data_IF_964471287044
#
_entry.id   IF_964471287044
#
_cell.length_a   1.000
_cell.length_b   1.000
_cell.length_c   1.000
_cell.angle_alpha   90.00
_cell.angle_beta   90.00
_cell.angle_gamma   90.00
#
_symmetry.space_group_name_H-M   'P 1'
#
loop_
_entity.id
_entity.type
_entity.pdbx_description
1 polymer ?
#
# COMPACT_ATOMS: atom_id res chain seq x y z
N UNK A 1 23.30 8.14 -38.92
CA UNK A 1 22.13 7.15 -39.05
C UNK A 1 21.18 7.57 -37.78
N UNK A 2 20.21 8.20 -37.95
CA UNK A 2 19.30 8.31 -36.48
C UNK A 2 18.62 7.04 -36.98
N UNK A 3 18.27 6.70 -35.49
CA UNK A 3 17.81 5.49 -35.26
C UNK A 3 16.12 6.00 -34.81
N UNK A 4 15.52 4.88 -35.78
CA UNK A 4 13.93 5.60 -35.54
C UNK A 4 13.13 4.55 -34.17
N UNK A 5 13.90 5.18 -33.35
CA UNK A 5 13.60 5.08 -31.90
C UNK A 5 12.59 5.87 -31.37
N UNK A 6 11.32 5.40 -31.20
CA UNK A 6 10.04 6.38 -30.72
C UNK A 6 10.29 6.98 -29.45
N UNK A 7 11.13 6.94 -28.31
CA UNK A 7 11.56 7.66 -27.47
C UNK A 7 13.04 6.81 -27.12
N UNK A 8 13.87 7.79 -26.23
CA UNK A 8 14.98 7.34 -26.37
C UNK A 8 15.31 8.10 -24.34
N UNK A 9 15.63 6.72 -23.82
CA UNK A 9 16.14 7.54 -22.41
C UNK A 9 17.63 7.34 -21.76
N UNK A 10 18.01 8.44 -21.74
CA UNK A 10 20.09 8.35 -21.51
C UNK A 10 20.01 8.60 -19.92
N UNK A 11 20.91 7.24 -19.34
CA UNK A 11 21.08 7.74 -18.06
C UNK A 11 22.68 7.86 -18.09
N UNK A 12 23.01 9.04 -17.09
CA UNK A 12 24.73 9.40 -17.36
C UNK A 12 24.48 10.01 -15.83
N UNK A 13 25.66 9.37 -15.21
CA UNK A 13 26.63 8.15 -15.37
C UNK A 13 25.55 7.34 -14.65
N UNK A 14 25.70 5.92 -15.02
CA UNK A 14 25.30 4.55 -14.51
C UNK A 14 25.94 4.58 -12.88
N UNK A 15 24.90 4.34 -11.90
CA UNK A 15 25.99 4.19 -10.42
C UNK A 15 27.03 3.03 -10.56
N UNK A 16 27.99 3.64 -9.96
CA UNK A 16 29.06 2.60 -10.02
C UNK A 16 30.32 2.24 -11.43
N UNK A 17 29.79 2.99 -12.36
CA UNK A 17 30.76 2.65 -13.40
C UNK A 17 30.82 4.19 -14.28
N UNK A 18 32.00 4.28 -14.97
CA UNK A 18 32.06 4.98 -16.31
C UNK A 18 31.53 5.15 -17.12
N UNK A 19 30.21 4.54 -17.71
CA UNK A 19 29.36 4.15 -18.83
C UNK A 19 27.66 5.17 -18.90
N UNK A 20 27.64 5.55 -19.82
CA UNK A 20 26.49 6.14 -20.10
C UNK A 20 25.46 4.62 -20.71
N UNK A 21 24.32 4.65 -19.94
CA UNK A 21 23.20 4.02 -19.91
C UNK A 21 22.11 4.83 -21.39
N UNK A 22 21.87 4.11 -22.34
CA UNK A 22 20.76 4.44 -23.59
C UNK A 22 20.16 2.85 -23.44
N UNK A 23 19.06 3.66 -22.94
CA UNK A 23 17.56 2.62 -22.72
C UNK A 23 17.09 3.19 -24.27
N UNK A 24 16.50 2.51 -25.36
CA UNK A 24 16.00 2.32 -26.36
C UNK A 24 14.24 1.74 -26.34
N UNK A 25 14.01 2.53 -26.09
CA UNK A 25 11.84 1.73 -26.45
C UNK A 25 12.41 0.62 -27.11
N UNK A 26 11.71 -0.51 -27.53
CA UNK A 26 11.15 -1.73 -28.28
C UNK A 26 9.99 -1.23 -28.77
N UNK A 27 9.84 -1.78 -29.87
CA UNK A 27 8.29 -1.58 -30.26
C UNK A 27 7.39 -1.81 -29.55
N UNK A 28 7.90 -3.29 -29.00
CA UNK A 28 7.07 -4.45 -28.78
C UNK A 28 7.22 -4.26 -27.04
N UNK A 29 6.30 -3.70 -26.47
CA UNK A 29 6.30 -4.03 -24.71
C UNK A 29 5.60 -4.70 -24.27
N UNK A 30 6.33 -5.70 -23.99
CA UNK A 30 5.86 -7.27 -23.34
C UNK A 30 4.82 -7.27 -21.86
N UNK A 31 3.75 -7.36 -21.77
CA UNK A 31 2.50 -7.20 -20.62
C UNK A 31 3.64 -8.06 -19.95
N UNK A 32 3.54 -7.22 -18.71
CA UNK A 32 3.58 -8.07 -17.17
C UNK A 32 2.33 -8.25 -16.49
N UNK A 33 2.54 -9.64 -16.48
CA UNK A 33 1.08 -10.35 -15.78
C UNK A 33 1.21 -10.26 -14.47
N UNK A 34 0.41 -9.86 -13.50
CA UNK A 34 0.30 -9.64 -12.09
C UNK A 34 0.74 -11.02 -11.17
N UNK A 35 0.22 -12.25 -12.12
CA UNK A 35 0.24 -13.69 -11.52
C UNK A 35 1.72 -14.25 -11.56
N UNK A 36 2.19 -13.39 -12.51
CA UNK A 36 3.76 -13.78 -12.56
C UNK A 36 4.70 -13.45 -11.37
N UNK A 37 4.58 -12.49 -11.03
CA UNK A 37 4.66 -11.84 -9.64
C UNK A 37 4.32 -12.75 -8.47
N UNK A 38 3.28 -12.52 -8.29
CA UNK A 38 2.67 -13.41 -7.22
C UNK A 38 3.09 -14.64 -6.30
N UNK A 39 2.91 -15.57 -8.22
CA UNK A 39 3.27 -16.79 -8.15
C UNK A 39 4.58 -17.12 -7.36
N UNK A 40 5.74 -16.14 -7.18
CA UNK A 40 6.88 -16.15 -7.17
C UNK A 40 7.27 -16.62 -5.58
N UNK A 41 8.52 -17.50 -5.39
CA UNK A 41 8.64 -17.80 -3.74
C UNK A 41 8.81 -16.16 -3.18
N UNK A 42 9.68 -15.46 -4.02
CA UNK A 42 9.93 -14.24 -3.35
C UNK A 42 8.56 -13.55 -2.80
N UNK A 43 7.61 -13.42 -3.70
CA UNK A 43 6.45 -13.00 -2.98
C UNK A 43 6.20 -13.82 -1.86
N UNK A 44 5.68 -15.22 -1.87
CA UNK A 44 4.65 -16.24 -1.28
C UNK A 44 5.45 -16.47 0.17
N UNK A 45 7.26 -16.40 0.37
CA UNK A 45 7.78 -16.15 1.23
C UNK A 45 8.42 -15.04 2.15
N UNK A 46 8.00 -14.11 1.32
CA UNK A 46 7.90 -12.42 2.07
C UNK A 46 7.09 -12.77 3.41
N UNK A 47 7.35 -12.01 4.66
CA UNK A 47 6.65 -12.02 6.05
C UNK A 47 6.09 -10.93 6.07
N UNK A 48 5.88 -9.79 5.06
CA UNK A 48 5.22 -8.60 5.38
C UNK A 48 3.70 -9.24 4.83
N UNK A 49 2.34 -8.65 5.25
CA UNK A 49 1.54 -9.02 5.51
C UNK A 49 0.98 -7.78 4.18
N UNK A 50 1.76 -6.93 4.01
CA UNK A 50 1.56 -5.63 3.12
C UNK A 50 2.37 -5.69 2.22
N UNK A 51 3.09 -6.75 1.51
CA UNK A 51 4.13 -7.00 0.43
C UNK A 51 3.01 -6.81 -1.10
N UNK A 52 3.73 -5.95 -1.90
CA UNK A 52 3.13 -5.99 -3.01
C UNK A 52 3.48 -5.98 -4.33
N UNK A 53 2.93 -6.77 -5.36
CA UNK A 53 3.99 -6.87 -6.81
C UNK A 53 4.09 -5.10 -7.71
N UNK A 54 5.42 -4.64 -7.46
CA UNK A 54 5.68 -3.84 -8.46
C UNK A 54 5.58 -4.07 -10.05
N UNK A 55 6.52 -4.87 -10.19
CA UNK A 55 6.73 -5.44 -11.87
C UNK A 55 7.76 -6.48 -12.05
N UNK A 56 8.57 -5.69 -13.27
CA UNK A 56 9.93 -6.17 -13.83
C UNK A 56 10.83 -4.58 -13.73
N UNK A 57 11.74 -4.84 -13.41
CA UNK A 57 12.86 -3.90 -13.75
C UNK A 57 13.03 -4.19 -15.22
N UNK A 58 13.93 -3.63 -15.92
CA UNK A 58 14.87 -3.31 -16.94
C UNK A 58 15.44 -4.96 -17.58
N UNK A 59 15.87 -5.39 -16.28
CA UNK A 59 16.45 -7.05 -16.81
C UNK A 59 15.34 -8.14 -16.42
N UNK A 60 14.43 -7.87 -16.71
CA UNK A 60 13.24 -8.51 -16.69
C UNK A 60 12.97 -9.50 -15.18
N UNK A 61 13.49 -9.04 -14.48
CA UNK A 61 13.62 -9.35 -12.85
C UNK A 61 12.63 -9.16 -11.98
N UNK A 62 11.70 -9.74 -11.65
CA UNK A 62 10.48 -9.24 -10.60
C UNK A 62 10.73 -8.59 -9.73
N UNK A 63 10.18 -7.42 -8.95
CA UNK A 63 10.57 -6.59 -8.01
C UNK A 63 8.99 -6.28 -7.35
N UNK A 64 9.29 -6.76 -6.33
CA UNK A 64 8.42 -6.66 -4.87
C UNK A 64 8.80 -5.35 -4.35
N UNK A 65 7.90 -5.14 -3.18
CA UNK A 65 7.90 -3.71 -2.20
C UNK A 65 6.80 -4.26 -0.98
N UNK A 66 7.65 -3.75 0.12
CA UNK A 66 6.51 -3.75 1.46
C UNK A 66 6.17 -2.59 1.90
N UNK A 67 4.95 -2.26 1.78
CA UNK A 67 4.17 -0.78 2.43
C UNK A 67 4.78 -0.98 3.76
N UNK A 68 4.67 -1.88 4.72
CA UNK A 68 4.84 -1.95 6.36
C UNK A 68 6.49 -1.35 6.29
N UNK A 69 7.38 -1.52 5.50
CA UNK A 69 8.80 -0.85 5.88
C UNK A 69 8.92 0.49 5.13
N UNK A 70 8.22 0.97 4.33
CA UNK A 70 8.15 2.49 4.07
C UNK A 70 6.98 3.26 4.74
N UNK A 71 6.47 2.38 5.43
CA UNK A 71 4.91 3.62 6.16
C UNK A 71 4.51 4.10 5.36
N UNK A 72 4.63 4.87 4.16
CA UNK A 72 3.48 5.37 3.55
C UNK A 72 4.04 5.90 1.80
N UNK A 73 3.06 5.41 1.34
CA UNK A 73 3.41 5.45 -0.13
C UNK A 73 2.55 6.47 -1.63
N UNK A 74 3.22 7.39 -1.49
CA UNK A 74 2.58 8.53 -2.93
C UNK A 74 2.95 7.55 -4.25
N UNK A 75 2.09 7.32 -4.96
CA UNK A 75 1.31 7.13 -6.37
C UNK A 75 1.11 8.41 -6.95
N UNK A 76 1.84 9.19 -7.79
CA UNK A 76 1.82 9.79 -8.60
C UNK A 76 1.56 9.61 -10.29
N UNK A 77 0.60 10.52 -10.86
CA UNK A 77 1.46 10.17 -12.65
C UNK A 77 -0.07 10.80 -13.25
N UNK A 78 0.45 10.95 -14.72
CA UNK A 78 -1.10 11.48 -15.37
C UNK A 78 -1.84 10.48 -15.83
N UNK A 79 -3.31 10.85 -16.38
CA UNK A 79 -3.95 10.17 -16.99
C UNK A 79 -3.55 9.15 -18.04
N UNK A 80 -3.53 7.96 -17.84
CA UNK A 80 -2.94 6.49 -18.83
C UNK A 80 -1.76 6.21 -18.06
N UNK A 81 -1.14 6.82 -17.11
CA UNK A 81 0.05 6.61 -17.20
C UNK A 81 0.37 5.03 -16.23
N UNK A 82 -1.12 4.51 -15.99
CA UNK A 82 -1.19 3.25 -15.00
C UNK A 82 -1.29 3.38 -13.34
N UNK A 83 -1.58 4.43 -12.82
CA UNK A 83 -1.66 4.87 -11.82
C UNK A 83 -2.99 4.01 -10.65
N UNK A 84 -4.27 3.94 -11.61
CA UNK A 84 -5.11 2.99 -11.21
C UNK A 84 -4.50 1.28 -11.12
N UNK A 85 -4.12 0.72 -12.26
CA UNK A 85 -3.63 -0.38 -12.23
C UNK A 85 -2.36 -0.53 -11.17
N UNK A 86 -1.74 0.55 -11.08
CA UNK A 86 -0.58 0.28 -9.56
C UNK A 86 -1.23 -0.33 -8.57
N UNK A 87 -2.52 0.79 -7.99
CA UNK A 87 -3.30 0.71 -6.93
C UNK A 87 -3.88 -0.50 -6.85
N UNK A 88 -4.46 -1.22 -7.99
CA UNK A 88 -5.04 -2.28 -8.10
C UNK A 88 -4.16 -3.46 -7.64
N UNK A 89 -2.63 -3.23 -8.18
CA UNK A 89 -1.67 -4.35 -7.98
C UNK A 89 -1.36 -4.52 -6.78
N UNK A 90 -1.94 -3.02 -5.55
CA UNK A 90 -1.19 -3.53 -4.66
C UNK A 90 -2.39 -3.86 -3.58
N UNK A 91 -3.90 -3.50 -4.00
CA UNK A 91 -5.03 -4.36 -3.42
C UNK A 91 -4.93 -5.33 -3.48
N UNK A 92 -4.71 -6.04 -4.60
CA UNK A 92 -5.05 -7.79 -4.94
C UNK A 92 -4.05 -8.05 -4.41
N UNK A 93 -2.67 -7.40 -4.27
CA UNK A 93 -1.43 -8.48 -3.89
C UNK A 93 -1.68 -8.86 -2.56
N UNK A 94 -2.34 -7.53 -1.79
CA UNK A 94 -2.57 -7.62 -0.24
C UNK A 94 -3.62 -8.71 0.10
N UNK A 95 -4.95 -8.88 -1.29
CA UNK A 95 -5.79 -9.74 -0.69
C UNK A 95 -5.03 -11.42 -0.96
N UNK A 96 -4.38 -10.94 -1.89
CA UNK A 96 -3.41 -12.71 -2.27
C UNK A 96 -2.70 -13.43 -0.51
N UNK A 97 -2.40 -12.12 -0.31
CA UNK A 97 -1.37 -12.21 0.90
C UNK A 97 -2.10 -12.32 2.30
N UNK A 98 -3.06 -11.59 2.39
CA UNK A 98 -3.15 -11.58 3.58
C UNK A 98 -4.66 -11.32 4.36
N UNK A 99 -4.67 -12.31 5.08
CA UNK A 99 -6.35 -12.58 5.82
C UNK A 99 -7.22 -11.47 6.81
N UNK A 100 -8.44 -11.21 6.11
CA UNK A 100 -8.71 -9.90 7.09
C UNK A 100 -8.93 -9.91 8.46
N UNK A 101 -8.87 -10.72 9.25
CA UNK A 101 -8.41 -10.25 10.94
C UNK A 101 -6.15 -10.21 11.05
N UNK A 102 -5.69 -10.29 9.77
CA UNK A 102 -4.24 -9.71 10.07
C UNK A 102 -4.37 -8.03 9.38
N UNK A 103 -5.04 -8.10 7.95
CA UNK A 103 -4.68 -6.46 7.53
C UNK A 103 -6.21 -6.27 7.01
N UNK A 104 -6.65 -4.82 7.90
CA UNK A 104 -8.13 -4.44 7.57
C UNK A 104 -7.73 -2.98 6.66
N UNK A 105 -8.48 -2.86 5.59
CA UNK A 105 -8.44 -1.72 4.63
C UNK A 105 -9.79 -0.66 4.69
N UNK A 106 -9.41 1.15 4.17
CA UNK A 106 -10.13 1.91 4.25
C UNK A 106 -9.79 2.28 3.13
N UNK A 107 -10.96 2.41 2.44
CA UNK A 107 -10.72 3.12 1.23
C UNK A 107 -11.59 4.28 0.98
N UNK A 108 -11.14 5.37 0.18
CA UNK A 108 -11.91 6.31 -0.18
C UNK A 108 -11.35 6.79 -1.70
N UNK A 109 -12.66 6.87 -2.06
CA UNK A 109 -12.96 7.34 -3.61
C UNK A 109 -13.94 8.40 -4.16
N UNK A 110 -13.60 9.65 -3.73
CA UNK A 110 -14.75 10.52 -3.90
C UNK A 110 -15.00 10.69 -5.40
N UNK A 111 -14.69 10.22 -6.39
CA UNK A 111 -15.04 10.07 -7.96
C UNK A 111 -15.83 9.29 -8.22
N UNK A 112 -15.48 8.04 -7.45
CA UNK A 112 -16.65 6.58 -7.89
C UNK A 112 -16.02 5.97 -8.59
N UNK A 113 -15.14 5.86 -9.47
CA UNK A 113 -14.45 5.61 -10.71
C UNK A 113 -13.77 4.09 -10.29
N UNK A 114 -13.14 4.28 -9.06
CA UNK A 114 -11.82 2.80 -9.13
C UNK A 114 -12.13 1.62 -8.26
N UNK A 115 -12.56 2.50 -6.90
CA UNK A 115 -12.28 1.28 -5.73
C UNK A 115 -13.84 1.14 -5.75
N UNK A 116 -14.63 1.68 -6.13
CA UNK A 116 -16.33 0.97 -6.22
C UNK A 116 -16.44 -0.82 -5.90
N UNK A 117 -15.22 -1.26 -6.69
CA UNK A 117 -15.31 -2.62 -7.24
C UNK A 117 -15.14 -2.95 -6.08
N UNK A 118 -14.04 -3.01 -5.01
CA UNK A 118 -13.92 -3.56 -3.58
C UNK A 118 -15.38 -3.66 -2.73
N UNK A 119 -15.92 -3.13 -3.09
CA UNK A 119 -17.57 -3.24 -1.92
C UNK A 119 -17.93 -4.51 -1.39
N UNK A 120 -17.99 -4.69 -0.07
CA UNK A 120 -18.23 -6.41 0.27
C UNK A 120 -17.08 -7.11 0.39
N UNK A 121 -16.16 -7.00 0.11
CA UNK A 121 -14.56 -7.77 1.09
C UNK A 121 -14.55 -7.97 1.87
N UNK A 122 -14.80 -8.67 2.85
CA UNK A 122 -14.42 -8.74 4.14
C UNK A 122 -12.76 -8.10 4.92
N UNK A 123 -12.29 -7.67 4.45
CA UNK A 123 -11.26 -6.72 4.99
C UNK A 123 -11.58 -5.12 4.82
N UNK A 124 -12.56 -4.62 4.14
CA UNK A 124 -12.72 -3.14 3.71
C UNK A 124 -13.43 -3.37 5.84
N UNK A 125 -13.23 -2.29 6.33
CA UNK A 125 -13.88 -1.82 7.85
C UNK A 125 -14.80 -0.97 7.88
N UNK A 126 -15.05 -0.40 6.36
CA UNK A 126 -16.34 0.62 6.08
C UNK A 126 -16.13 0.34 4.37
N UNK A 127 -17.58 0.36 3.95
CA UNK A 127 -18.12 0.37 2.95
C UNK A 127 -16.81 1.71 2.37
N UNK A 128 -16.65 1.79 0.86
CA UNK A 128 -15.92 2.67 -0.07
C UNK A 128 -16.40 4.04 0.45
N UNK A 129 -15.58 5.08 0.92
CA UNK A 129 -16.07 6.11 1.37
C UNK A 129 -15.93 7.17 0.29
N UNK A 130 -16.80 7.75 -0.56
CA UNK A 130 -17.38 8.57 -1.91
C UNK A 130 -17.53 10.05 -1.19
N UNK A 131 -17.10 10.52 -0.19
CA UNK A 131 -17.98 11.47 0.59
C UNK A 131 -17.19 12.27 1.33
N UNK A 132 -16.67 13.33 1.03
CA UNK A 132 -15.50 14.14 1.63
C UNK A 132 -15.34 14.92 3.03
N UNK A 133 -16.78 14.70 3.58
CA UNK A 133 -16.50 15.14 4.64
C UNK A 133 -16.67 13.48 5.78
N UNK A 134 -17.20 12.55 5.44
CA UNK A 134 -16.86 10.85 6.27
C UNK A 134 -15.65 10.56 5.98
N UNK A 135 -14.61 11.00 4.43
CA UNK A 135 -13.27 10.86 4.65
C UNK A 135 -12.45 11.69 5.64
N UNK A 136 -12.45 12.71 5.87
CA UNK A 136 -12.32 13.50 7.15
C UNK A 136 -12.34 12.86 8.25
N UNK A 137 -13.48 13.02 8.69
CA UNK A 137 -13.89 11.67 10.49
C UNK A 137 -13.05 10.70 10.09
N UNK A 138 -12.91 9.92 9.20
CA UNK A 138 -12.30 8.43 8.92
C UNK A 138 -10.57 8.85 8.94
N UNK A 139 -10.30 10.18 8.58
CA UNK A 139 -8.58 10.50 8.18
C UNK A 139 -8.54 10.80 9.98
N UNK A 140 -9.36 11.55 10.61
CA UNK A 140 -9.10 11.78 12.34
C UNK A 140 -9.51 11.02 13.30
N UNK A 141 -10.13 9.50 12.95
CA UNK A 141 -10.50 8.27 13.56
C UNK A 141 -9.22 7.67 13.40
N UNK A 142 -8.25 7.92 12.29
CA UNK A 142 -7.19 6.79 12.23
C UNK A 142 -6.22 7.71 13.48
N UNK A 143 -6.05 8.90 12.74
CA UNK A 143 -5.02 9.51 14.40
C UNK A 143 -5.35 9.25 15.93
N UNK A 144 -7.17 9.02 15.97
CA UNK A 144 -7.31 8.64 17.37
C UNK A 144 -7.09 7.08 17.79
N UNK A 145 -6.84 6.08 16.92
CA UNK A 145 -7.08 5.05 16.50
C UNK A 145 -5.27 4.82 17.04
N UNK A 146 -4.24 5.62 16.08
CA UNK A 146 -2.81 5.68 16.57
C UNK A 146 -2.73 5.73 17.91
N UNK A 147 -3.27 7.05 18.41
CA UNK A 147 -3.11 7.00 20.03
C UNK A 147 -3.67 5.83 20.62
N UNK A 148 -5.02 5.47 20.58
CA UNK A 148 -5.42 4.22 21.18
C UNK A 148 -3.95 3.26 21.14
N UNK A 149 -3.59 2.83 19.93
CA UNK A 149 -3.02 1.52 20.52
C UNK A 149 -1.46 2.22 20.62
N UNK A 150 -0.76 3.21 20.46
CA UNK A 150 0.35 3.21 21.57
C UNK A 150 0.18 3.26 23.34
N UNK A 151 -1.19 4.18 23.15
CA UNK A 151 -1.38 3.35 24.86
C UNK A 151 -1.34 1.95 25.38
N UNK A 152 -1.79 1.20 24.52
CA UNK A 152 -2.60 -0.19 24.28
C UNK A 152 -0.82 -0.51 24.23
N UNK A 153 -0.06 0.00 23.53
CA UNK A 153 1.44 -0.80 23.51
C UNK A 153 2.05 -0.66 24.77
N UNK A 154 2.23 0.75 25.08
CA UNK A 154 3.04 0.80 26.63
C UNK A 154 2.12 -0.15 27.83
N UNK A 155 0.74 0.00 27.97
CA UNK A 155 0.40 -1.00 28.86
C UNK A 155 0.63 -2.32 28.92
N UNK A 156 0.63 -2.65 27.02
CA UNK A 156 1.78 -4.06 27.20
C UNK A 156 3.25 -4.40 27.71
N UNK A 157 3.84 -2.77 27.41
CA UNK A 157 4.95 -2.65 28.07
C UNK A 157 5.77 -3.23 26.46
N UNK A 158 5.41 -2.89 25.34
CA UNK A 158 6.02 -3.61 23.68
C UNK A 158 5.74 -2.24 22.93
N UNK A 159 7.12 -2.30 21.73
CA UNK A 159 7.16 -1.20 21.29
C UNK A 159 6.36 -1.24 19.77
N UNK A 160 5.78 -2.01 19.07
CA UNK A 160 5.14 -2.26 18.13
C UNK A 160 3.81 -3.15 17.96
N UNK A 161 3.28 -3.06 17.03
CA UNK A 161 2.02 -3.86 16.58
C UNK A 161 2.42 -5.21 16.36
N UNK A 162 3.65 -5.58 16.02
CA UNK A 162 3.81 -7.05 15.96
C UNK A 162 4.85 -7.46 16.99
N UNK A 163 4.96 -6.78 18.12
CA UNK A 163 5.38 -7.03 19.49
C UNK A 163 4.10 -7.85 20.10
N UNK A 164 3.09 -6.47 20.36
CA UNK A 164 1.97 -7.04 20.65
C UNK A 164 1.37 -7.84 20.22
N UNK A 165 0.94 -7.91 18.69
CA UNK A 165 0.25 -9.07 18.34
C UNK A 165 0.86 -10.29 18.74
N UNK A 166 2.37 -10.82 18.85
CA UNK A 166 2.97 -11.84 19.15
C UNK A 166 3.21 -12.08 20.91
N UNK A 167 2.92 -11.28 21.60
CA UNK A 167 2.67 -11.50 23.08
C UNK A 167 1.62 -11.49 23.14
N UNK A 168 0.17 -11.48 22.77
CA UNK A 168 -0.88 -11.78 22.91
C UNK A 168 -0.93 -12.88 22.31
N UNK A 169 -0.80 -13.57 20.94
CA UNK A 169 -0.43 -14.82 20.62
C UNK A 169 0.14 -16.13 21.93
N UNK A 170 1.12 -15.28 22.50
CA UNK A 170 1.78 -16.27 23.89
C UNK A 170 1.25 -16.08 24.73
N UNK A 171 0.02 -15.17 25.04
CA UNK A 171 -0.73 -14.91 26.74
C UNK A 171 -1.74 -16.19 26.17
N UNK A 172 -2.47 -15.75 25.32
CA UNK A 172 -3.87 -16.74 24.52
C UNK A 172 -3.62 -18.16 25.12
N UNK A 173 -2.42 -18.55 24.35
CA UNK A 173 -1.92 -20.34 24.49
C UNK A 173 -2.19 -20.46 25.84
N UNK A 174 -1.62 -19.34 26.97
CA UNK A 174 -1.66 -19.78 28.33
C UNK A 174 -2.92 -20.30 29.25
N UNK A 175 -3.29 -18.54 28.99
CA UNK A 175 -4.47 -18.61 30.08
C UNK A 175 -6.27 -19.12 29.84
N UNK A 176 -6.67 -19.61 28.24
CA UNK A 176 -7.70 -19.78 27.40
C UNK A 176 -8.86 -18.96 27.65
N UNK A 177 -8.37 -17.46 28.04
CA UNK A 177 -9.13 -16.69 28.45
C UNK A 177 -9.07 -15.53 27.33
N UNK A 178 -10.64 -15.85 26.51
CA UNK A 178 -11.18 -15.69 25.16
C UNK A 178 -10.89 -13.70 25.04
N UNK A 179 -10.42 -13.18 25.98
CA UNK A 179 -10.49 -11.66 25.93
C UNK A 179 -9.30 -10.69 25.24
N UNK A 180 -8.58 -11.59 24.93
CA UNK A 180 -7.56 -10.72 24.24
C UNK A 180 -7.55 -11.08 23.08
N UNK A 181 -7.32 -10.22 22.11
CA UNK A 181 -7.45 -10.31 20.44
C UNK A 181 -6.26 -9.30 19.99
N UNK A 182 -5.30 -10.01 18.65
CA UNK A 182 -5.08 -9.28 18.12
C UNK A 182 -5.23 -8.30 17.25
N UNK A 183 -4.60 -7.13 17.09
CA UNK A 183 -5.26 -6.08 16.53
C UNK A 183 -4.19 -6.40 14.62
N UNK A 184 -5.46 -5.91 14.02
CA UNK A 184 -4.80 -6.02 12.58
C UNK A 184 -4.12 -4.61 11.93
N UNK A 185 -3.37 -4.55 11.13
CA UNK A 185 -2.64 -3.60 10.39
C UNK A 185 -4.00 -3.12 9.65
N UNK A 186 -3.60 -1.38 9.73
CA UNK A 186 -4.88 -0.54 8.78
C UNK A 186 -4.23 0.00 7.62
N UNK A 187 -4.56 -0.36 6.43
CA UNK A 187 -3.84 -0.01 5.19
C UNK A 187 -5.16 0.91 4.53
N UNK A 188 -4.99 2.29 4.49
CA UNK A 188 -5.96 3.30 4.31
C UNK A 188 -5.23 3.59 2.55
N UNK A 189 -6.82 3.53 1.32
CA UNK A 189 -5.84 3.71 0.49
C UNK A 189 -6.72 5.16 -0.13
N UNK A 190 -6.09 5.99 -0.61
CA UNK A 190 -7.18 7.09 -0.97
C UNK A 190 -6.69 7.64 -2.83
N UNK A 191 -7.87 6.97 -3.67
CA UNK A 191 -7.71 7.19 -4.99
C UNK A 191 -7.14 8.18 -5.54
N UNK A 192 -7.63 9.93 -5.00
CA UNK A 192 -6.90 11.17 -5.48
C UNK A 192 -6.98 11.81 -3.91
N UNK A 193 -5.92 12.21 -3.84
CA UNK A 193 -5.55 12.93 -2.38
C UNK A 193 -5.85 14.49 -2.72
N UNK A 194 -5.74 14.96 -3.95
CA UNK A 194 -5.70 16.00 -4.57
C UNK A 194 -6.88 16.80 -4.19
N UNK A 195 -8.17 15.70 -4.47
CA UNK A 195 -9.74 16.38 -4.31
C UNK A 195 -10.02 16.40 -2.68
N UNK A 196 -9.35 15.30 -1.66
CA UNK A 196 -9.64 16.07 -0.57
C UNK A 196 -8.86 17.41 0.26
N UNK A 197 -7.65 17.67 -0.87
CA UNK A 197 -6.58 18.96 -0.55
C UNK A 197 -7.61 19.74 -1.04
N UNK A 198 -8.68 19.53 -2.41
CA UNK A 198 -9.07 21.22 -2.48
C UNK A 198 -10.22 20.92 -2.06
N UNK A 199 -10.65 20.32 -1.06
CA UNK A 199 -12.24 20.23 -0.73
C UNK A 199 -12.18 21.29 0.90
N UNK A 200 -11.47 20.16 1.64
CA UNK A 200 -10.61 20.66 2.71
C UNK A 200 -9.52 20.39 3.42
N UNK A 201 -8.56 21.41 2.62
CA UNK A 201 -7.24 21.72 2.37
C UNK A 201 -6.49 21.18 3.80
N UNK A 202 -6.94 22.46 5.39
CA UNK A 202 -6.34 22.36 6.11
C UNK A 202 -6.43 21.22 7.37
N UNK A 203 -7.35 20.73 7.39
CA UNK A 203 -8.02 19.49 7.84
C UNK A 203 -7.29 17.84 7.50
N UNK A 204 -7.32 17.93 5.64
CA UNK A 204 -6.55 16.95 5.05
C UNK A 204 -5.11 16.94 5.49
N UNK A 205 -4.06 18.17 5.61
CA UNK A 205 -3.55 18.28 5.81
C UNK A 205 -2.68 17.88 7.10
N UNK A 206 -3.38 18.28 8.07
CA UNK A 206 -3.13 18.18 9.79
C UNK A 206 -3.45 16.25 10.30
N UNK A 207 -3.89 16.00 9.40
CA UNK A 207 -4.27 14.62 9.43
C UNK A 207 -3.22 13.55 8.86
N UNK A 208 -3.23 14.65 8.24
CA UNK A 208 -1.70 13.34 7.15
C UNK A 208 -0.43 13.68 8.01
N UNK A 209 -0.09 14.43 8.24
CA UNK A 209 1.06 15.25 8.68
C UNK A 209 1.52 14.81 10.20
N UNK A 210 -0.26 14.19 11.02
CA UNK A 210 0.07 13.33 12.23
C UNK A 210 0.32 11.78 12.02
N UNK A 211 0.05 11.31 10.67
CA UNK A 211 0.16 10.05 10.23
C UNK A 211 1.12 9.50 9.85
N UNK A 212 2.31 10.45 9.54
CA UNK A 212 3.06 10.17 8.70
C UNK A 212 4.21 10.53 9.44
#
# INVERSE_FOLDING_TARGET
>A
MATAAKDIHIEAPIFGKSSVGIDILYNENPIVRLWEIIETKRFWEHSSNLVFAVGRDIAGKVVIADIAKMSHVLIGGTTGSGKSVCMDSIIVSVLYKAQPNHVKMIMIDLKEVNLNVYNGIPHLLIPVITNSQKALSVLYWTVEEMFERYKKFADFGVHDLKEYNHKIELLSLKDNSNNLKKIPQILIIINDLSDLMRINPKETEESIVRLV
#
